data_IF_393896828128
#
_entry.id   IF_393896828128
#
_cell.length_a   1.000
_cell.length_b   1.000
_cell.length_c   1.000
_cell.angle_alpha   90.00
_cell.angle_beta   90.00
_cell.angle_gamma   90.00
#
_symmetry.space_group_name_H-M   'P 1'
#
loop_
_entity.id
_entity.type
_entity.pdbx_description
1 polymer ?
#
# COMPACT_ATOMS: atom_id res chain seq x y z
N UNK A 1 9.16 0.26 18.38
CA UNK A 1 9.21 0.39 17.00
C UNK A 1 10.10 0.53 16.06
N UNK A 2 10.58 -0.56 15.05
CA UNK A 2 11.47 -0.20 14.13
C UNK A 2 11.39 1.20 13.10
N UNK A 3 11.84 2.37 12.85
CA UNK A 3 11.47 3.48 11.95
C UNK A 3 12.39 2.89 11.34
N UNK A 4 12.03 2.30 9.43
CA UNK A 4 12.95 2.40 8.39
C UNK A 4 12.45 3.63 7.69
N UNK A 5 14.04 3.94 7.20
CA UNK A 5 13.84 4.90 6.24
C UNK A 5 15.61 4.76 5.66
N UNK A 6 15.36 5.13 3.89
CA UNK A 6 16.99 4.85 3.71
C UNK A 6 17.49 6.45 3.40
N UNK A 7 17.22 7.07 3.93
CA UNK A 7 17.20 8.52 3.94
C UNK A 7 17.62 9.32 2.54
N UNK A 8 16.93 8.78 1.34
CA UNK A 8 16.36 9.38 0.35
C UNK A 8 15.36 10.60 0.18
N UNK A 9 15.43 11.13 -1.18
CA UNK A 9 14.54 12.22 -1.55
C UNK A 9 13.38 11.44 -1.83
N UNK A 10 12.16 12.24 -2.27
CA UNK A 10 10.96 10.95 -3.15
C UNK A 10 11.25 10.93 -4.17
N UNK A 11 12.19 11.40 -5.18
CA UNK A 11 12.66 10.88 -5.97
C UNK A 11 13.81 9.84 -5.76
N UNK A 12 13.59 9.32 -4.60
CA UNK A 12 15.10 7.66 -4.33
C UNK A 12 16.11 8.54 -4.26
N UNK A 13 16.58 9.79 -4.51
CA UNK A 13 17.85 10.24 -4.94
C UNK A 13 18.42 10.41 -3.63
N UNK A 14 19.64 10.12 -2.94
CA UNK A 14 20.38 10.34 -2.01
C UNK A 14 19.91 12.35 -1.07
N UNK A 15 19.38 11.59 -0.10
CA UNK A 15 19.22 13.51 0.59
C UNK A 15 20.68 13.92 1.36
N UNK A 16 21.01 14.67 1.49
CA UNK A 16 22.47 15.31 2.05
C UNK A 16 22.17 15.51 3.56
N UNK A 17 21.53 14.90 4.32
CA UNK A 17 21.27 14.78 6.03
C UNK A 17 21.04 13.92 6.69
N UNK A 18 21.31 13.61 7.62
CA UNK A 18 21.29 12.55 9.00
C UNK A 18 19.67 11.52 8.70
N UNK A 19 19.70 10.22 8.85
CA UNK A 19 18.78 9.34 8.59
C UNK A 19 17.60 9.61 9.03
N UNK A 20 16.25 10.44 7.99
CA UNK A 20 14.74 11.09 8.76
C UNK A 20 14.24 9.77 9.57
N UNK A 21 14.81 8.37 9.29
CA UNK A 21 14.51 7.75 10.35
C UNK A 21 15.00 7.81 12.10
N UNK A 22 16.12 8.34 11.70
CA UNK A 22 17.01 8.53 13.32
C UNK A 22 16.03 10.07 13.92
N UNK A 23 15.52 11.15 13.12
CA UNK A 23 14.82 11.87 13.63
C UNK A 23 13.48 11.70 14.33
N UNK A 24 12.48 10.63 13.57
CA UNK A 24 11.14 10.10 14.26
C UNK A 24 11.95 9.36 15.70
N UNK A 25 12.71 8.89 15.36
CA UNK A 25 13.40 7.71 16.67
C UNK A 25 13.42 8.61 17.73
N UNK A 26 14.04 9.98 17.73
CA UNK A 26 14.67 10.91 18.84
C UNK A 26 13.34 11.17 19.26
N UNK A 27 12.18 11.55 18.12
CA UNK A 27 10.46 12.16 18.71
C UNK A 27 10.05 11.09 19.37
N UNK A 28 9.83 10.23 19.06
CA UNK A 28 9.35 8.79 19.88
C UNK A 28 9.98 8.64 21.16
N UNK A 29 11.49 8.47 21.15
CA UNK A 29 12.41 8.55 22.86
C UNK A 29 11.64 10.11 23.61
N UNK A 30 11.45 11.23 22.80
CA UNK A 30 11.12 11.98 23.64
C UNK A 30 9.81 12.17 24.27
N UNK A 31 8.85 11.54 23.54
CA UNK A 31 7.47 10.97 23.79
C UNK A 31 7.66 10.17 24.89
N UNK A 32 8.77 9.44 25.07
CA UNK A 32 8.58 8.60 26.16
C UNK A 32 8.05 6.50 25.71
N UNK A 33 8.03 6.64 24.24
CA UNK A 33 8.59 4.97 23.70
C UNK A 33 9.76 4.72 23.13
N UNK A 34 9.77 4.04 22.57
CA UNK A 34 10.97 2.91 22.68
C UNK A 34 10.64 2.77 20.95
N UNK A 35 12.11 2.86 20.04
CA UNK A 35 11.96 2.91 18.48
C UNK A 35 13.70 2.97 18.26
N UNK A 36 13.87 2.67 17.35
CA UNK A 36 15.31 1.99 16.81
C UNK A 36 15.42 2.19 15.27
N UNK A 37 15.89 2.77 14.68
CA UNK A 37 16.56 3.34 13.26
C UNK A 37 16.64 2.14 12.33
N UNK A 38 16.20 2.17 10.96
CA UNK A 38 17.08 0.92 10.32
C UNK A 38 16.72 1.53 8.59
N UNK A 39 18.14 1.10 8.38
CA UNK A 39 18.10 1.94 7.16
C UNK A 39 18.10 0.76 6.17
N UNK A 40 17.60 -0.35 6.04
CA UNK A 40 17.57 -1.43 4.91
C UNK A 40 16.81 -0.85 4.01
N UNK A 41 16.99 -1.10 2.61
CA UNK A 41 16.58 -1.04 1.62
C UNK A 41 15.48 -1.65 1.35
N UNK A 42 13.83 -2.04 1.71
CA UNK A 42 12.91 -2.87 1.24
C UNK A 42 12.76 -3.59 -0.24
N UNK A 43 13.23 -2.97 -0.80
CA UNK A 43 13.16 -3.42 -2.56
C UNK A 43 14.60 -5.01 -2.73
N UNK A 44 15.64 -4.37 -1.82
CA UNK A 44 17.03 -5.79 -1.22
C UNK A 44 16.11 -6.52 -0.89
N UNK A 45 16.01 -7.77 -1.14
CA UNK A 45 15.39 -8.99 -0.67
C UNK A 45 16.23 -9.16 0.39
N UNK A 46 17.12 -9.19 0.50
CA UNK A 46 18.13 -9.53 2.00
C UNK A 46 18.21 -8.23 2.89
N UNK A 47 18.09 -6.96 2.51
CA UNK A 47 17.86 -6.29 3.40
C UNK A 47 16.32 -6.14 4.05
N UNK A 48 15.65 -6.86 3.15
CA UNK A 48 14.04 -6.67 3.64
C UNK A 48 13.77 -7.91 4.50
N UNK A 49 14.63 -9.18 4.62
CA UNK A 49 14.86 -10.24 5.47
C UNK A 49 15.22 -9.19 6.94
N UNK A 50 16.74 -8.32 6.66
CA UNK A 50 17.25 -7.44 7.94
C UNK A 50 16.24 -7.16 8.68
N UNK A 51 15.24 -5.75 8.26
CA UNK A 51 14.27 -5.24 8.90
C UNK A 51 13.62 -6.03 9.91
N UNK A 52 12.79 -7.24 9.13
CA UNK A 52 12.14 -8.18 9.77
C UNK A 52 13.23 -8.48 11.48
N UNK A 53 14.50 -9.22 11.06
CA UNK A 53 15.13 -9.72 11.69
C UNK A 53 15.41 -8.23 13.00
N UNK A 54 15.59 -7.15 12.47
CA UNK A 54 15.71 -6.08 13.38
C UNK A 54 15.03 -5.89 14.56
N UNK A 55 13.93 -6.17 14.10
CA UNK A 55 12.56 -6.01 15.16
C UNK A 55 12.80 -7.24 16.06
N UNK A 56 13.21 -8.22 15.91
CA UNK A 56 12.89 -9.53 16.00
C UNK A 56 14.14 -9.61 17.62
N UNK A 57 15.39 -9.29 17.06
CA UNK A 57 16.46 -8.78 17.93
C UNK A 57 16.61 -7.94 18.94
N UNK A 58 15.90 -6.89 18.38
CA UNK A 58 15.63 -5.57 19.33
C UNK A 58 14.82 -5.77 20.49
N UNK A 59 13.40 -6.43 19.87
CA UNK A 59 12.11 -6.20 20.78
C UNK A 59 11.66 -7.55 21.11
N UNK A 60 12.81 -8.55 20.55
CA UNK A 60 11.97 -9.74 21.20
C UNK A 60 11.12 -10.65 20.05
N UNK A 61 10.15 -9.72 19.53
CA UNK A 61 9.46 -10.42 18.60
C UNK A 61 8.78 -9.35 17.38
N UNK A 62 7.57 -9.52 16.43
CA UNK A 62 7.34 -8.57 15.61
C UNK A 62 5.53 -8.94 15.76
N UNK A 63 5.16 -8.00 15.40
CA UNK A 63 3.40 -8.08 15.67
C UNK A 63 2.58 -7.32 14.68
N UNK A 64 3.38 -6.22 13.92
CA UNK A 64 2.71 -5.43 12.97
C UNK A 64 3.65 -5.01 11.86
N UNK A 65 3.60 -5.25 10.97
CA UNK A 65 4.36 -4.69 9.49
C UNK A 65 3.24 -3.59 9.21
N UNK A 66 3.86 -2.59 8.91
CA UNK A 66 3.21 -1.50 8.20
C UNK A 66 3.87 -1.08 6.80
N UNK A 67 3.78 -1.31 5.54
CA UNK A 67 4.45 -1.47 4.49
C UNK A 67 4.39 -0.15 3.70
N UNK A 68 4.56 1.02 4.06
CA UNK A 68 4.60 2.46 3.60
C UNK A 68 5.62 3.02 2.20
N UNK A 69 6.89 2.82 2.77
CA UNK A 69 7.70 3.06 1.46
C UNK A 69 7.56 2.98 -0.03
N UNK A 70 7.82 4.43 -0.27
CA UNK A 70 7.28 4.88 -1.56
C UNK A 70 8.21 5.97 -2.48
N UNK A 71 7.84 6.16 -3.75
CA UNK A 71 8.76 6.86 -4.35
C UNK A 71 7.77 7.34 -5.40
N UNK A 72 8.50 8.17 -6.47
CA UNK A 72 7.57 8.82 -7.63
C UNK A 72 8.24 9.13 -8.86
N UNK A 73 7.82 8.36 -9.94
CA UNK A 73 8.07 9.35 -11.16
C UNK A 73 6.92 9.09 -12.41
N UNK A 74 6.56 10.25 -12.10
CA UNK A 74 5.37 10.56 -12.84
C UNK A 74 5.80 11.18 -14.25
N UNK A 75 5.03 10.31 -15.28
CA UNK A 75 5.13 10.47 -16.76
C UNK A 75 4.13 9.76 -17.34
N UNK A 76 3.20 10.31 -18.76
CA UNK A 76 2.94 10.29 -19.66
C UNK A 76 3.40 8.69 -19.82
N UNK A 77 2.53 7.65 -19.85
CA UNK A 77 3.15 5.78 -20.17
C UNK A 77 4.18 6.07 -21.56
N UNK A 78 3.58 6.68 -22.70
CA UNK A 78 4.44 6.98 -23.78
C UNK A 78 6.12 8.01 -23.54
N UNK A 79 6.07 8.10 -22.23
CA UNK A 79 7.32 9.40 -22.27
C UNK A 79 8.00 8.43 -20.41
N UNK A 80 7.30 7.07 -20.33
CA UNK A 80 7.95 6.88 -18.93
C UNK A 80 9.67 5.91 -19.79
N UNK A 81 10.64 6.15 -18.71
CA UNK A 81 11.63 5.32 -19.33
C UNK A 81 11.93 4.04 -18.39
N UNK A 82 12.36 3.00 -19.23
CA UNK A 82 12.41 1.97 -18.05
C UNK A 82 13.00 1.82 -16.91
N UNK A 83 14.02 2.63 -16.29
CA UNK A 83 14.13 2.98 -15.22
C UNK A 83 13.36 3.48 -14.48
N UNK A 84 12.68 4.21 -14.88
CA UNK A 84 11.69 5.67 -14.31
C UNK A 84 10.75 4.50 -13.56
N UNK A 85 10.43 3.21 -14.43
CA UNK A 85 8.94 1.89 -14.42
C UNK A 85 9.62 1.56 -12.97
N UNK A 86 11.04 0.43 -13.44
CA UNK A 86 11.56 -0.42 -12.64
C UNK A 86 11.79 0.25 -10.99
N UNK A 87 12.31 1.27 -11.11
CA UNK A 87 12.33 2.14 -9.75
C UNK A 87 11.37 2.05 -9.02
N UNK A 88 9.90 2.25 -9.34
CA UNK A 88 8.81 2.61 -9.00
C UNK A 88 8.16 0.99 -8.36
N UNK A 89 8.49 0.55 -9.33
CA UNK A 89 7.91 -1.21 -9.13
C UNK A 89 9.25 -1.88 -8.23
N UNK A 90 10.30 -1.60 -7.90
CA UNK A 90 11.07 -1.85 -7.19
C UNK A 90 11.15 -1.57 -5.81
N UNK A 91 10.70 0.06 -5.57
CA UNK A 91 10.52 -0.01 -4.12
C UNK A 91 8.72 -0.52 -3.30
N UNK A 92 7.88 0.05 -4.67
CA UNK A 92 6.16 -0.31 -4.14
C UNK A 92 5.94 -1.71 -3.98
N UNK A 93 6.14 -2.72 -5.34
CA UNK A 93 5.70 -3.91 -5.63
C UNK A 93 6.49 -4.89 -4.73
N UNK A 94 8.08 -4.71 -5.45
CA UNK A 94 8.81 -5.69 -4.61
C UNK A 94 9.14 -5.68 -3.34
N UNK A 95 9.19 -4.33 -2.88
CA UNK A 95 9.54 -3.93 -1.63
C UNK A 95 8.66 -4.14 -0.40
N UNK A 96 6.47 -3.81 -0.99
CA UNK A 96 5.58 -4.61 0.19
C UNK A 96 6.02 -6.07 -0.02
N UNK A 97 6.31 -6.56 -1.31
CA UNK A 97 6.54 -8.02 -1.26
C UNK A 97 7.32 -9.33 -0.31
N UNK A 98 8.20 -8.29 -0.61
CA UNK A 98 9.55 -8.87 0.17
C UNK A 98 9.50 -8.51 1.86
N UNK A 99 9.07 -7.84 2.36
CA UNK A 99 8.69 -7.74 3.35
C UNK A 99 7.85 -8.65 4.17
N UNK A 100 6.39 -8.85 3.35
CA UNK A 100 5.66 -9.44 3.50
C UNK A 100 5.88 -11.07 3.82
N UNK A 101 7.03 -11.43 2.84
CA UNK A 101 7.30 -12.53 2.32
C UNK A 101 8.35 -13.21 3.69
N UNK A 102 8.80 -12.12 4.13
CA UNK A 102 9.87 -12.13 5.36
C UNK A 102 8.95 -12.49 6.70
N UNK A 103 8.34 -11.40 6.94
CA UNK A 103 7.09 -11.56 7.97
C UNK A 103 6.61 -13.14 7.73
N UNK A 104 5.78 -13.09 6.89
CA UNK A 104 4.78 -14.14 6.69
C UNK A 104 5.71 -15.52 7.26
N UNK A 105 6.77 -15.49 6.67
CA UNK A 105 8.01 -16.82 7.16
C UNK A 105 8.47 -16.95 8.72
N UNK A 106 8.36 -15.95 9.14
CA UNK A 106 8.50 -15.55 10.51
C UNK A 106 7.19 -15.91 11.75
N UNK A 107 6.10 -15.53 11.02
CA UNK A 107 5.23 -16.04 11.82
C UNK A 107 4.65 -17.48 11.71
N UNK A 108 4.66 -17.65 10.36
CA UNK A 108 4.35 -19.08 10.04
C UNK A 108 5.67 -20.30 11.12
N UNK A 109 6.72 -19.71 10.86
CA UNK A 109 7.57 -20.47 12.30
C UNK A 109 7.09 -21.07 13.59
N UNK A 110 6.92 -19.35 14.04
CA UNK A 110 6.27 -19.25 15.71
C UNK A 110 4.80 -20.35 15.35
N UNK A 111 3.81 -20.11 14.81
CA UNK A 111 2.85 -20.94 14.83
C UNK A 111 3.22 -22.62 14.68
N UNK A 112 4.59 -22.79 13.86
CA UNK A 112 4.70 -24.01 13.75
C UNK A 112 5.38 -24.65 14.80
N UNK A 113 5.96 -23.79 15.38
CA UNK A 113 6.60 -24.47 17.13
C UNK A 113 5.19 -24.12 18.18
N UNK A 114 4.59 -24.21 17.69
CA UNK A 114 2.59 -23.93 18.70
C UNK A 114 2.69 -22.61 19.35
N UNK A 115 3.51 -21.28 18.87
CA UNK A 115 3.38 -20.27 19.42
C UNK A 115 2.15 -19.50 19.17
N UNK A 116 0.99 -18.61 19.52
CA UNK A 116 0.32 -18.23 18.97
C UNK A 116 0.75 -16.89 18.58
N UNK A 117 -0.42 -17.16 17.13
CA UNK A 117 0.63 -15.77 16.55
C UNK A 117 -1.00 -15.11 16.17
N UNK A 118 -0.94 -13.51 16.99
CA UNK A 118 -2.00 -12.20 16.86
C UNK A 118 -1.13 -11.17 15.51
N UNK A 119 -1.17 -10.84 14.55
CA UNK A 119 -0.42 -10.60 13.83
C UNK A 119 -0.78 -9.79 12.68
N UNK A 120 -0.50 -8.91 12.40
CA UNK A 120 -0.98 -7.74 11.38
C UNK A 120 0.14 -7.23 10.59
N UNK A 121 -0.72 -7.44 9.01
CA UNK A 121 0.28 -6.43 8.01
C UNK A 121 -0.58 -5.26 7.25
N UNK A 122 -0.32 -4.05 7.54
CA UNK A 122 -1.21 -2.84 6.48
C UNK A 122 -0.23 -2.26 5.49
N UNK A 123 -0.67 -2.95 4.41
CA UNK A 123 -0.23 -2.01 3.19
C UNK A 123 -0.81 -0.59 2.72
N UNK A 124 0.10 -0.12 2.30
CA UNK A 124 -0.27 1.21 1.36
C UNK A 124 -0.56 0.88 0.31
N UNK A 125 -1.78 0.55 -0.54
CA UNK A 125 -2.20 1.23 -1.80
C UNK A 125 -2.64 2.80 -2.34
N UNK A 126 -3.59 3.00 -3.16
CA UNK A 126 -4.09 4.07 -3.76
C UNK A 126 -5.06 3.97 -4.51
N UNK A 127 -6.24 5.15 -4.45
CA UNK A 127 -6.85 5.55 -5.59
C UNK A 127 -6.44 5.12 -7.56
N UNK A 128 -5.09 5.51 -7.49
CA UNK A 128 -4.26 5.24 -8.73
C UNK A 128 -4.24 3.92 -8.46
N UNK A 129 -4.25 2.96 -7.57
CA UNK A 129 -4.12 1.53 -8.40
C UNK A 129 -5.50 0.78 -8.40
N UNK A 130 -6.63 1.76 -7.81
CA UNK A 130 -7.91 0.98 -7.87
C UNK A 130 -8.70 1.11 -9.27
N UNK A 131 -8.25 2.56 -9.34
CA UNK A 131 -9.20 3.24 -10.68
C UNK A 131 -7.75 3.58 -11.85
N UNK A 132 -7.01 3.95 -11.46
CA UNK A 132 -5.57 4.51 -12.59
C UNK A 132 -5.86 6.15 -12.37
N UNK A 133 -4.56 6.41 -12.32
CA UNK A 133 -4.39 8.01 -12.67
C UNK A 133 -3.60 8.31 -13.79
N UNK A 134 -4.06 9.27 -14.76
CA UNK A 134 -3.10 10.04 -15.62
C UNK A 134 -1.91 10.56 -15.51
N UNK A 135 -0.94 10.06 -16.14
CA UNK A 135 0.45 10.62 -16.01
C UNK A 135 1.18 9.73 -14.70
N UNK A 136 0.69 8.58 -14.46
CA UNK A 136 1.18 7.48 -12.76
C UNK A 136 0.95 6.57 -13.57
N UNK A 137 1.51 5.82 -14.80
CA UNK A 137 1.14 4.52 -14.96
C UNK A 137 1.84 3.55 -14.64
N UNK A 138 3.01 3.88 -13.89
CA UNK A 138 3.69 2.97 -12.96
C UNK A 138 3.48 2.78 -11.73
N UNK A 139 3.14 3.64 -11.49
CA UNK A 139 2.69 3.84 -9.53
C UNK A 139 1.33 3.08 -9.46
N UNK A 140 0.67 3.22 -10.15
CA UNK A 140 -0.95 3.00 -10.79
C UNK A 140 -0.63 1.41 -10.81
N UNK A 141 -0.35 0.91 -11.45
CA UNK A 141 0.71 -0.43 -11.68
C UNK A 141 0.71 -1.00 -10.66
N UNK A 142 1.91 -0.49 -9.77
CA UNK A 142 2.14 -0.98 -8.18
C UNK A 142 1.07 -1.16 -7.30
N UNK A 143 0.33 0.28 -7.31
CA UNK A 143 -0.35 -0.02 -6.20
C UNK A 143 -1.49 -0.79 -6.50
N UNK A 144 -2.15 -1.42 -7.75
CA UNK A 144 -2.86 -2.16 -7.98
C UNK A 144 -2.54 -3.51 -7.44
N UNK A 145 -1.36 -4.11 -7.85
CA UNK A 145 -0.40 -5.08 -7.24
C UNK A 145 -0.51 -5.18 -5.90
N UNK A 146 -0.08 -4.18 -5.23
CA UNK A 146 -0.21 -4.32 -3.78
C UNK A 146 -1.54 -4.06 -3.72
N UNK A 147 -2.91 -3.74 -3.82
CA UNK A 147 -4.24 -3.99 -3.62
C UNK A 147 -4.41 -5.40 -3.77
N UNK A 148 -3.96 -6.02 -4.64
CA UNK A 148 -4.38 -7.46 -4.91
C UNK A 148 -3.46 -8.74 -4.52
N UNK A 149 -2.04 -8.21 -4.04
CA UNK A 149 -1.27 -9.13 -3.12
C UNK A 149 -1.74 -8.42 -1.45
N UNK A 150 -2.27 -7.69 -1.20
CA UNK A 150 -3.17 -7.77 0.06
C UNK A 150 -4.64 -8.56 0.16
N UNK A 151 -5.21 -8.89 -0.91
CA UNK A 151 -5.99 -9.86 -0.82
C UNK A 151 -5.87 -11.25 -0.68
N UNK A 152 -4.51 -11.59 -1.81
CA UNK A 152 -3.92 -13.39 -1.85
C UNK A 152 -3.03 -13.03 0.03
N UNK A 153 -2.80 -12.25 0.40
CA UNK A 153 -2.37 -12.53 1.64
C UNK A 153 -2.80 -12.20 2.98
N UNK A 154 -4.24 -12.03 2.90
CA UNK A 154 -5.28 -12.34 3.47
C UNK A 154 -5.59 -13.93 3.71
N UNK A 155 -5.53 -14.34 2.37
CA UNK A 155 -6.18 -15.65 2.21
C UNK A 155 -5.15 -17.12 2.48
N UNK A 156 -4.00 -16.32 2.40
CA UNK A 156 -3.05 -17.22 2.59
C UNK A 156 -2.39 -17.18 4.02
N UNK A 157 -2.67 -16.09 4.48
CA UNK A 157 -1.33 -15.89 6.27
C UNK A 157 -2.62 -16.08 7.35
N UNK A 158 -4.08 -15.84 7.08
CA UNK A 158 -5.25 -16.26 7.91
C UNK A 158 -5.05 -17.22 8.85
N UNK A 159 -4.35 -18.63 8.61
CA UNK A 159 -4.46 -19.34 8.76
C UNK A 159 -3.46 -19.74 10.05
N UNK A 160 -2.40 -19.03 9.66
CA UNK A 160 -1.58 -18.59 11.13
C UNK A 160 -1.48 -17.52 11.79
N UNK A 161 -2.86 -16.90 12.11
CA UNK A 161 -3.15 -15.86 12.79
C UNK A 161 -2.77 -14.21 12.23
N UNK A 162 -2.42 -13.91 11.22
CA UNK A 162 -2.15 -13.01 10.39
C UNK A 162 -3.22 -12.23 9.78
N UNK A 163 -3.86 -11.11 9.85
CA UNK A 163 -4.82 -10.51 9.12
C UNK A 163 -3.71 -9.45 8.37
N UNK A 164 -4.01 -9.32 6.72
CA UNK A 164 -3.56 -8.54 5.80
C UNK A 164 -4.48 -7.42 5.01
N UNK A 165 -4.65 -6.11 5.49
CA UNK A 165 -5.21 -5.29 5.00
C UNK A 165 -4.27 -4.24 4.17
N UNK A 166 -5.01 -3.48 3.49
CA UNK A 166 -4.44 -2.09 3.15
C UNK A 166 -5.24 -0.57 3.24
N UNK A 167 -4.30 0.30 3.48
CA UNK A 167 -4.87 1.81 2.98
C UNK A 167 -4.78 2.38 1.78
N UNK A 168 -5.45 3.54 1.00
CA UNK A 168 -5.40 4.21 0.11
C UNK A 168 -5.78 5.65 0.06
N UNK A 169 -4.48 6.03 0.90
CA UNK A 169 -4.85 7.67 1.37
C UNK A 169 -5.05 8.48 0.71
N UNK A 170 -5.93 9.43 0.67
CA UNK A 170 -5.86 11.14 -0.05
C UNK A 170 -5.47 11.86 1.26
N UNK A 171 -4.24 12.56 1.36
CA UNK A 171 -3.44 13.43 1.94
C UNK A 171 -2.33 14.19 1.32
N UNK A 172 -2.43 15.19 2.12
CA UNK A 172 -1.16 15.66 1.53
C UNK A 172 0.41 15.15 2.58
N UNK A 173 0.91 14.94 1.36
CA UNK A 173 1.97 14.62 1.73
C UNK A 173 3.29 15.12 0.66
N UNK A 174 4.98 15.27 1.04
CA UNK A 174 5.22 15.66 -0.02
C UNK A 174 5.22 14.96 -1.11
N UNK A 175 4.38 13.86 -1.60
CA UNK A 175 3.95 12.75 -2.76
C UNK A 175 3.03 13.56 -3.97
N UNK A 176 2.38 14.24 -3.15
CA UNK A 176 0.80 14.60 -3.57
C UNK A 176 0.68 15.78 -3.28
N UNK A 177 1.48 16.61 -2.76
CA UNK A 177 1.37 18.10 -2.69
C UNK A 177 1.90 19.38 -4.59
N UNK A 178 2.93 18.20 -5.09
CA UNK A 178 2.57 18.62 -6.76
C UNK A 178 1.58 18.57 -7.62
N UNK A 179 0.91 17.22 -7.00
CA UNK A 179 0.21 16.81 -8.46
C UNK A 179 -1.24 16.88 -8.05
N UNK A 180 -1.58 16.56 -6.64
CA UNK A 180 -3.25 16.90 -5.98
C UNK A 180 -3.32 18.79 -5.59
N UNK A 181 -2.19 19.58 -5.83
CA UNK A 181 -2.21 21.17 -5.03
C UNK A 181 -3.47 21.80 -4.80
N UNK A 182 -4.53 21.76 -6.08
CA UNK A 182 -5.74 21.81 -5.75
C UNK A 182 -6.76 21.40 -4.55
N UNK A 183 -6.75 20.11 -4.46
CA UNK A 183 -7.83 18.72 -4.03
C UNK A 183 -7.07 19.12 -2.74
N UNK A 184 -5.95 19.16 -2.30
CA UNK A 184 -5.28 19.89 -1.32
C UNK A 184 -4.95 20.73 -0.66
N UNK A 185 -5.53 21.78 -1.02
CA UNK A 185 -5.24 23.30 -0.22
C UNK A 185 -6.17 22.83 0.73
N UNK A 186 -5.53 23.92 1.72
CA UNK A 186 -6.16 24.35 3.36
C UNK A 186 -7.48 25.22 3.08
N UNK A 187 -8.51 24.90 2.78
CA UNK A 187 -9.69 25.23 2.85
C UNK A 187 -9.55 25.72 4.45
N UNK A 188 -9.48 27.29 4.66
CA UNK A 188 -9.34 27.79 6.10
C UNK A 188 -10.37 27.15 7.40
N UNK A 189 -9.89 26.07 7.79
CA UNK A 189 -10.32 25.57 8.83
C UNK A 189 -9.72 24.74 9.96
N UNK A 190 -10.70 24.93 11.09
CA UNK A 190 -9.76 24.29 12.30
C UNK A 190 -9.17 23.10 12.35
N UNK A 191 -9.84 22.28 11.76
CA UNK A 191 -9.25 21.01 11.31
C UNK A 191 -8.89 20.50 9.63
N UNK A 192 -7.49 20.70 9.54
CA UNK A 192 -6.88 20.58 8.83
C UNK A 192 -7.35 18.92 8.11
N UNK A 193 -7.88 18.79 7.26
CA UNK A 193 -8.68 17.49 6.74
C UNK A 193 -7.75 16.86 6.01
N UNK A 194 -6.68 17.54 5.29
CA UNK A 194 -5.50 16.36 4.41
C UNK A 194 -4.00 16.47 5.24
N UNK A 195 -4.07 16.55 6.81
CA UNK A 195 -2.77 16.19 7.32
C UNK A 195 -2.59 14.64 7.83
N UNK A 196 -1.81 14.27 6.80
CA UNK A 196 -1.02 12.80 7.29
C UNK A 196 -1.31 12.64 8.46
N UNK A 197 -1.10 12.78 9.28
CA UNK A 197 -1.71 12.05 10.70
C UNK A 197 -3.10 11.90 10.77
N UNK A 198 -4.29 12.25 10.04
CA UNK A 198 -5.41 11.74 10.16
C UNK A 198 -5.57 10.44 9.54
N UNK A 199 -4.32 9.87 8.73
CA UNK A 199 -4.37 8.62 7.78
C UNK A 199 -4.35 7.41 9.54
N UNK A 200 -3.03 7.92 10.04
CA UNK A 200 -2.71 7.33 11.32
C UNK A 200 -3.72 6.36 11.83
N UNK A 201 -4.61 6.70 12.21
CA UNK A 201 -5.51 6.41 13.43
C UNK A 201 -5.76 4.68 12.96
N UNK A 202 -6.24 4.50 11.42
CA UNK A 202 -7.10 3.73 11.22
C UNK A 202 -5.64 2.69 11.28
N UNK A 203 -4.69 3.13 10.96
CA UNK A 203 -3.69 1.78 10.32
C UNK A 203 -3.05 1.26 12.08
N UNK A 204 -3.17 2.21 13.06
CA UNK A 204 -2.81 2.19 14.53
C UNK A 204 -4.02 1.03 15.27
N UNK A 205 -5.19 1.28 14.72
CA UNK A 205 -6.18 0.36 15.27
C UNK A 205 -6.61 -0.74 14.14
N UNK A 206 -5.99 -1.11 13.27
CA UNK A 206 -6.23 -2.16 12.58
C UNK A 206 -4.34 -3.03 12.71
N UNK A 207 -3.54 -2.43 13.19
CA UNK A 207 -2.54 -3.23 14.17
C UNK A 207 -2.87 -3.37 15.46
N UNK A 208 -4.32 -3.15 15.42
CA UNK A 208 -4.33 -4.02 17.49
C UNK A 208 -5.45 -5.35 17.58
N UNK A 209 -5.26 -5.48 18.55
CA UNK A 209 -5.71 -6.85 18.85
C UNK A 209 -7.42 -6.80 19.01
N UNK A 210 -7.68 -6.20 18.38
CA UNK A 210 -9.30 -6.35 18.09
C UNK A 210 -9.71 -6.02 16.81
N UNK A 211 -8.75 -5.85 15.69
CA UNK A 211 -8.93 -5.72 14.32
C UNK A 211 -9.08 -7.14 13.80
N UNK A 212 -8.71 -8.16 15.04
CA UNK A 212 -8.18 -10.05 14.47
C UNK A 212 -8.95 -10.14 13.40
N UNK A 213 -10.81 -9.95 13.50
CA UNK A 213 -11.40 -10.50 12.17
C UNK A 213 -11.49 -9.66 11.17
N UNK A 214 -10.63 -8.53 11.05
CA UNK A 214 -10.71 -7.54 9.59
C UNK A 214 -9.02 -7.84 8.76
N UNK A 215 -9.94 -8.57 7.92
CA UNK A 215 -8.56 -9.08 6.68
C UNK A 215 -9.32 -9.08 5.56
N UNK A 216 -8.21 -8.49 4.37
CA UNK A 216 -8.71 -8.81 3.21
C UNK A 216 -9.21 -7.39 2.84
N UNK A 217 -8.84 -6.53 3.83
CA UNK A 217 -9.90 -4.86 2.87
C UNK A 217 -8.98 -4.34 2.81
N UNK A 218 -9.59 -3.26 2.12
CA UNK A 218 -8.71 -2.15 1.31
C UNK A 218 -9.65 -0.93 2.03
N UNK A 219 -8.91 -0.16 2.51
CA UNK A 219 -9.65 1.58 2.86
C UNK A 219 -9.17 2.54 1.99
N UNK A 220 -10.34 3.43 1.29
CA UNK A 220 -9.72 4.88 1.30
C UNK A 220 -9.66 5.76 2.53
N UNK A 221 -9.02 6.62 2.76
CA UNK A 221 -9.00 7.12 3.80
C UNK A 221 -8.83 8.35 3.70
N UNK A 222 -9.19 9.68 4.44
CA UNK A 222 -9.14 11.09 4.04
C UNK A 222 -9.48 12.11 5.42
N UNK A 223 -8.84 12.79 6.10
CA UNK A 223 -9.22 13.31 6.91
C UNK A 223 -9.92 12.73 7.96
N UNK A 224 -11.41 12.74 8.78
CA UNK A 224 -12.44 11.88 9.20
C UNK A 224 -12.71 11.00 8.44
N UNK A 225 -12.56 10.74 7.24
CA UNK A 225 -13.60 9.59 6.35
C UNK A 225 -12.90 8.33 6.39
N UNK A 226 -13.61 7.06 6.41
CA UNK A 226 -12.99 6.09 6.12
C UNK A 226 -13.65 5.54 4.86
N UNK A 227 -13.82 4.87 3.74
CA UNK A 227 -14.50 4.35 2.77
C UNK A 227 -13.86 2.65 2.61
N UNK A 228 -14.88 1.63 2.53
CA UNK A 228 -14.11 0.68 2.24
C UNK A 228 -14.57 0.31 0.80
N UNK A 229 -12.93 0.23 -0.05
CA UNK A 229 -13.11 0.09 -1.59
C UNK A 229 -13.42 -1.37 -1.70
N UNK A 230 -14.74 -1.34 -2.21
CA UNK A 230 -15.16 -2.83 -3.28
C UNK A 230 -14.43 -3.56 -4.23
N UNK A 231 -14.11 -4.47 -4.46
CA UNK A 231 -13.48 -4.98 -5.12
C UNK A 231 -13.55 -5.31 -6.92
N UNK A 232 -13.27 -6.01 -7.39
CA UNK A 232 -13.58 -6.43 -8.72
C UNK A 232 -14.75 -7.06 -8.83
N UNK A 233 -15.74 -6.97 -9.63
CA UNK A 233 -17.16 -8.08 -9.38
C UNK A 233 -17.28 -8.52 -11.07
N UNK A 234 -17.96 -9.59 -11.39
CA UNK A 234 -18.38 -10.15 -12.00
C UNK A 234 -19.52 -9.44 -12.86
N UNK A 235 -19.32 -8.51 -14.26
CA UNK A 235 -20.16 -7.84 -14.66
C UNK A 235 -21.31 -8.73 -15.74
N UNK A 236 -21.99 -7.70 -16.58
CA UNK A 236 -22.89 -8.40 -17.38
C UNK A 236 -22.28 -9.72 -18.30
N UNK A 237 -23.12 -10.83 -18.61
CA UNK A 237 -22.34 -11.81 -19.01
C UNK A 237 -23.29 -12.52 -20.26
N UNK A 238 -22.94 -13.19 -21.00
CA UNK A 238 -23.83 -13.78 -21.91
C UNK A 238 -22.68 -15.05 -22.64
N UNK A 239 -23.17 -16.09 -23.22
CA UNK A 239 -22.67 -17.08 -23.53
C UNK A 239 -24.22 -17.56 -24.76
N UNK A 240 -22.91 -18.04 -25.89
CA UNK A 240 -23.42 -18.11 -27.31
C UNK A 240 -23.88 -19.73 -27.07
N UNK A 241 -22.68 -20.68 -26.53
CA UNK A 241 -23.31 -22.40 -26.34
C UNK A 241 -22.00 -22.50 -27.51
N UNK A 242 -21.00 -21.88 -27.89
CA UNK A 242 -20.76 -21.61 -29.26
C UNK A 242 -19.78 -20.93 -29.43
N UNK A 243 -18.42 -21.43 -30.08
CA UNK A 243 -17.68 -20.04 -30.71
C UNK A 243 -18.05 -18.91 -31.53
N UNK A 244 -17.55 -17.91 -30.84
CA UNK A 244 -17.99 -16.46 -31.72
C UNK A 244 -17.23 -16.67 -33.07
N UNK A 245 -18.42 -15.64 -34.15
CA UNK A 245 -17.59 -15.39 -35.13
C UNK A 245 -17.02 -13.89 -34.80
N UNK A 246 -15.60 -13.27 -35.16
CA UNK A 246 -15.43 -11.99 -34.60
C UNK A 246 -15.97 -10.82 -35.47
N UNK A 247 -16.97 -11.29 -36.64
CA UNK A 247 -18.05 -10.36 -37.28
C UNK A 247 -19.54 -10.24 -36.38
N UNK A 248 -19.35 -11.15 -35.51
CA UNK A 248 -21.14 -10.34 -34.83
C UNK A 248 -20.59 -10.14 -33.49
N UNK A 249 -19.59 -9.89 -33.10
CA UNK A 249 -19.25 -9.40 -31.99
C UNK A 249 -19.40 -7.61 -31.85
N UNK A 250 -19.97 -6.64 -32.36
CA UNK A 250 -19.55 -5.21 -32.47
C UNK A 250 -21.30 -5.38 -31.59
N UNK A 251 -21.84 -5.74 -31.64
CA UNK A 251 -23.49 -6.33 -31.14
C UNK A 251 -23.67 -6.27 -29.73
N UNK A 252 -22.70 -7.59 -29.61
CA UNK A 252 -22.80 -8.27 -28.39
C UNK A 252 -21.94 -7.49 -27.39
N UNK A 253 -20.90 -7.18 -27.63
CA UNK A 253 -20.41 -6.12 -27.02
C UNK A 253 -21.10 -4.72 -26.50
N UNK A 254 -21.27 -4.34 -27.43
CA UNK A 254 -22.22 -2.85 -27.04
C UNK A 254 -23.33 -3.71 -26.25
N UNK A 255 -24.27 -4.28 -26.27
CA UNK A 255 -25.38 -4.67 -25.54
C UNK A 255 -24.88 -4.99 -23.95
N UNK A 256 -23.36 -5.61 -23.97
CA UNK A 256 -22.54 -6.27 -22.61
C UNK A 256 -22.84 -4.39 -21.90
N UNK A 257 -22.33 -3.95 -22.50
CA UNK A 257 -21.48 -2.18 -21.94
C UNK A 257 -22.44 -1.61 -21.82
N UNK A 258 -23.83 -1.50 -22.47
CA UNK A 258 -25.01 -0.79 -21.57
C UNK A 258 -25.64 -1.63 -20.79
N UNK A 259 -25.27 -2.60 -20.58
CA UNK A 259 -25.72 -3.02 -19.13
C UNK A 259 -24.60 -3.07 -17.84
N UNK A 260 -23.53 -2.93 -18.36
CA UNK A 260 -22.42 -2.60 -17.35
C UNK A 260 -22.43 -1.22 -16.25
N UNK A 261 -21.93 -1.58 -15.43
CA UNK A 261 -21.91 -0.24 -14.19
C UNK A 261 -20.85 0.48 -14.52
N UNK A 262 -21.54 1.91 -14.63
CA UNK A 262 -20.40 3.09 -15.40
C UNK A 262 -19.08 2.81 -14.32
N UNK A 263 -18.02 2.68 -14.63
CA UNK A 263 -16.78 2.70 -13.89
C UNK A 263 -16.55 3.66 -13.25
N UNK A 264 -15.68 4.21 -12.01
CA UNK A 264 -15.59 5.23 -11.36
C UNK A 264 -14.28 5.54 -12.33
N UNK A 265 -13.97 6.94 -12.48
CA UNK A 265 -13.44 7.21 -13.45
C UNK A 265 -11.58 7.45 -13.06
N UNK A 266 -11.22 7.49 -14.28
CA UNK A 266 -9.67 7.60 -13.95
C UNK A 266 -9.12 8.44 -13.45
N UNK A 267 -8.20 8.82 -12.32
CA UNK A 267 -8.01 10.27 -11.46
C UNK A 267 -7.23 11.10 -12.59
N UNK A 268 -7.96 12.20 -12.76
CA UNK A 268 -7.36 13.30 -13.64
C UNK A 268 -7.30 13.32 -15.21
N UNK A 269 -8.54 12.48 -15.62
CA UNK A 269 -8.80 12.07 -17.25
C UNK A 269 -10.05 13.16 -17.33
#
# INVERSE_FOLDING_TARGET
MVVNDIGVGLDGSPAGGGSAAQGVVDEIIAAGGEAVANGSNVADWDQAAELIRTAVETFGGLDVLVNNAGIVRDRMMANTSEEEFDAVVAVHLKGHFATMRHAASYWRGLSKEGKTVDARIINTSSGAGLQGSVGQGNYSAAKAGIAAMTLVGAAEMGRYGVTVNAIAPSARTRMTETVFAEMMSTQDQDFDAMAPENISPLVVWLGSAESRDVTGKVFEVEGGKIRVAEGWAHGPEIDKGARWDPAELGRVVADLLAKARPPVPVYGA
#
